data_IF_878838727799
#
_entry.id   IF_878838727799
#
_cell.length_a   1.000
_cell.length_b   1.000
_cell.length_c   1.000
_cell.angle_alpha   90.00
_cell.angle_beta   90.00
_cell.angle_gamma   90.00
#
_symmetry.space_group_name_H-M   'P 1'
#
loop_
_entity.id
_entity.type
_entity.pdbx_description
1 polymer ?
#
# COMPACT_ATOMS: atom_id res chain seq x y z
N UNK A 1 7.78 5.33 -29.05
CA UNK A 1 9.28 4.74 -28.61
C UNK A 1 9.43 3.63 -28.15
N UNK A 2 11.07 3.29 -27.41
CA UNK A 2 11.06 2.15 -27.37
C UNK A 2 10.66 1.95 -26.32
N UNK A 3 10.20 1.27 -25.37
CA UNK A 3 10.31 1.29 -23.73
C UNK A 3 11.59 0.59 -23.25
N UNK A 4 11.61 1.26 -22.10
CA UNK A 4 13.10 1.08 -21.67
C UNK A 4 12.85 -0.23 -20.55
N UNK A 5 14.00 -0.79 -20.85
CA UNK A 5 14.23 -2.38 -19.98
C UNK A 5 14.67 -1.92 -18.28
N UNK A 6 14.73 -0.72 -18.12
CA UNK A 6 14.58 -0.69 -16.39
C UNK A 6 13.34 0.32 -16.27
N UNK A 7 12.88 -0.10 -15.36
CA UNK A 7 11.29 -0.20 -14.32
C UNK A 7 11.60 0.10 -13.00
N UNK A 8 10.44 0.83 -12.24
CA UNK A 8 10.36 0.90 -11.69
C UNK A 8 9.52 -0.21 -10.70
N UNK A 9 10.22 -0.60 -9.07
CA UNK A 9 9.73 -1.74 -8.75
C UNK A 9 8.33 -1.69 -8.05
N UNK A 10 8.02 -0.45 -7.68
CA UNK A 10 6.48 -0.05 -7.02
C UNK A 10 6.84 1.47 -6.13
N UNK A 11 7.57 0.75 -4.99
CA UNK A 11 7.68 1.94 -3.61
C UNK A 11 8.44 2.97 -4.34
N UNK A 12 8.19 4.32 -4.01
CA UNK A 12 8.86 5.81 -3.96
C UNK A 12 8.64 6.36 -2.58
N UNK A 13 9.43 7.60 -2.44
CA UNK A 13 9.59 8.17 -0.95
C UNK A 13 8.59 8.47 -0.76
N UNK A 14 7.56 8.08 0.10
CA UNK A 14 6.07 9.02 0.68
C UNK A 14 6.29 10.82 0.88
N UNK A 15 5.51 11.33 0.55
CA UNK A 15 5.83 12.83 1.07
C UNK A 15 5.34 12.93 2.19
N UNK A 16 5.78 13.92 3.21
CA UNK A 16 6.01 14.32 4.38
C UNK A 16 4.30 14.39 5.44
N UNK A 17 3.41 14.85 4.51
CA UNK A 17 2.13 14.81 5.12
C UNK A 17 1.50 13.63 4.89
N UNK A 18 1.41 12.81 3.84
CA UNK A 18 1.17 11.42 3.68
C UNK A 18 1.84 10.72 4.61
N UNK A 19 3.07 10.75 5.15
CA UNK A 19 3.33 10.35 6.38
C UNK A 19 2.83 10.26 7.64
N UNK A 20 2.32 11.38 7.97
CA UNK A 20 1.78 11.70 9.58
C UNK A 20 0.75 10.94 9.43
N UNK A 21 -0.20 10.20 8.46
CA UNK A 21 -1.41 9.33 8.45
C UNK A 21 -0.60 8.10 9.11
N UNK A 22 0.72 8.10 8.45
CA UNK A 22 0.69 6.34 8.31
C UNK A 22 1.16 6.44 9.88
N UNK A 23 2.27 7.42 10.63
CA UNK A 23 2.43 7.91 11.76
C UNK A 23 0.92 7.66 12.63
N UNK A 24 0.07 8.19 12.47
CA UNK A 24 -1.33 7.73 13.10
C UNK A 24 -1.99 6.12 13.29
N UNK A 25 -1.65 6.09 12.11
CA UNK A 25 -1.85 4.27 11.77
C UNK A 25 -1.11 3.55 12.62
N UNK A 26 -0.02 3.81 13.08
CA UNK A 26 1.10 2.90 13.87
C UNK A 26 0.73 3.22 15.60
N UNK A 27 -0.27 3.75 15.81
CA UNK A 27 -0.55 4.24 17.36
C UNK A 27 -2.07 3.56 17.46
N UNK A 28 -2.57 3.44 16.35
CA UNK A 28 -4.15 3.03 16.43
C UNK A 28 -4.24 1.70 16.27
N UNK A 29 -4.65 0.96 17.43
CA UNK A 29 -5.08 -0.45 17.11
C UNK A 29 -6.74 -0.83 16.76
N UNK A 30 -7.68 0.12 16.78
CA UNK A 30 -9.07 -0.38 16.91
C UNK A 30 -9.55 0.30 15.43
N UNK A 31 -8.70 0.33 14.28
CA UNK A 31 -8.78 0.87 12.70
C UNK A 31 -9.02 -0.42 12.17
N UNK A 32 -10.14 -0.59 10.81
CA UNK A 32 -10.73 -0.58 9.97
C UNK A 32 -9.80 -0.36 8.79
N UNK A 33 -8.76 -1.00 7.77
CA UNK A 33 -8.49 -1.05 6.68
C UNK A 33 -9.29 -0.78 5.13
N UNK A 34 -9.41 0.50 4.31
CA UNK A 34 -8.32 1.19 4.39
C UNK A 34 -7.96 2.56 5.01
N UNK A 35 -8.50 2.36 6.35
CA UNK A 35 -8.47 3.88 7.51
C UNK A 35 -9.22 4.86 6.80
N UNK A 36 -9.78 5.56 5.38
CA UNK A 36 -10.29 6.43 5.27
C UNK A 36 -11.70 6.34 5.91
N UNK A 37 -12.17 5.85 7.01
CA UNK A 37 -13.52 6.34 7.97
C UNK A 37 -12.98 6.32 8.84
N UNK A 38 -11.95 6.51 9.29
CA UNK A 38 -11.28 6.48 10.49
C UNK A 38 -10.24 8.10 10.34
N UNK A 39 -9.71 8.12 9.33
CA UNK A 39 -8.78 9.42 9.22
C UNK A 39 -9.24 10.37 7.94
N UNK A 40 -10.17 11.28 8.32
CA UNK A 40 -10.42 12.21 7.28
C UNK A 40 -9.32 12.85 6.93
N UNK A 41 -9.77 13.24 5.28
CA UNK A 41 -8.93 14.12 4.50
C UNK A 41 -7.61 12.37 4.16
N UNK A 42 -7.51 11.36 4.52
CA UNK A 42 -6.32 10.74 4.54
C UNK A 42 -6.58 10.39 2.54
N UNK A 43 -7.59 10.04 2.45
CA UNK A 43 -7.69 9.23 0.91
C UNK A 43 -7.65 10.86 -0.19
N UNK A 44 -7.88 11.92 0.32
CA UNK A 44 -7.45 12.56 -0.27
C UNK A 44 -6.08 12.98 -0.65
N UNK A 45 -5.37 13.59 0.74
CA UNK A 45 -3.90 13.75 0.84
C UNK A 45 -3.55 12.70 -0.44
N UNK A 46 -3.67 10.91 -0.28
CA UNK A 46 -3.01 9.73 -0.96
C UNK A 46 -3.62 10.16 -2.42
N UNK A 47 -4.66 10.64 -2.89
CA UNK A 47 -5.27 10.73 -3.95
C UNK A 47 -4.35 12.15 -4.82
N UNK A 48 -4.34 13.43 -3.97
CA UNK A 48 -3.74 14.61 -4.78
C UNK A 48 -2.20 13.67 -4.85
N UNK A 49 -1.51 13.08 -3.44
CA UNK A 49 0.08 12.36 -3.86
C UNK A 49 0.25 11.60 -5.25
N UNK A 50 -0.91 10.35 -5.41
CA UNK A 50 -0.83 9.38 -6.41
C UNK A 50 -0.74 10.61 -7.85
N UNK A 51 -1.28 11.45 -8.14
CA UNK A 51 -1.71 12.29 -9.47
C UNK A 51 -0.32 12.94 -9.33
N UNK A 52 0.07 13.59 -8.35
CA UNK A 52 1.48 14.34 -8.55
C UNK A 52 2.79 13.43 -8.78
N UNK A 53 2.69 12.62 -7.86
CA UNK A 53 3.90 11.46 -8.05
C UNK A 53 3.86 10.41 -9.87
N UNK A 54 2.78 10.28 -10.39
CA UNK A 54 2.36 9.78 -11.95
C UNK A 54 3.12 11.16 -12.53
N UNK A 55 2.68 12.33 -12.60
CA UNK A 55 2.91 13.68 -13.24
C UNK A 55 4.47 13.66 -13.72
N UNK A 56 4.96 13.71 -12.39
CA UNK A 56 6.32 13.83 -12.06
C UNK A 56 7.16 12.80 -12.64
N UNK A 57 6.50 11.63 -12.51
CA UNK A 57 7.09 10.37 -13.39
C UNK A 57 6.66 10.45 -15.02
N UNK A 58 5.77 11.43 -15.22
CA UNK A 58 5.69 11.45 -16.95
C UNK A 58 6.84 12.60 -17.40
N UNK A 59 6.94 13.61 -16.29
CA UNK A 59 7.84 14.67 -16.31
C UNK A 59 9.46 14.58 -16.76
N UNK A 60 9.83 12.94 -15.83
CA UNK A 60 10.84 12.46 -16.29
C UNK A 60 10.85 11.59 -16.93
N UNK A 61 10.35 11.26 -17.65
CA UNK A 61 9.66 10.63 -19.00
C UNK A 61 10.28 9.19 -18.55
N UNK A 62 9.58 8.66 -17.54
CA UNK A 62 9.42 7.12 -17.19
C UNK A 62 8.01 6.64 -17.52
N UNK A 63 8.47 5.45 -18.39
CA UNK A 63 7.80 4.74 -19.58
C UNK A 63 6.33 3.83 -18.95
N UNK A 64 6.81 3.53 -17.63
CA UNK A 64 5.53 2.56 -17.20
C UNK A 64 5.77 3.75 -15.64
N UNK A 65 4.40 3.75 -15.37
CA UNK A 65 3.85 4.77 -14.44
C UNK A 65 3.38 3.69 -13.04
N UNK A 66 3.80 4.16 -11.89
CA UNK A 66 3.11 3.75 -10.85
C UNK A 66 2.72 4.40 -9.88
N UNK A 67 1.66 4.39 -8.68
CA UNK A 67 0.90 4.75 -7.58
C UNK A 67 2.44 5.42 -6.67
N UNK A 68 3.31 4.91 -6.58
CA UNK A 68 4.81 4.94 -5.91
C UNK A 68 4.33 3.97 -4.47
N UNK A 69 3.28 3.54 -4.32
CA UNK A 69 2.93 2.54 -2.92
C UNK A 69 2.42 3.34 -2.07
N UNK A 70 2.01 4.84 -2.42
CA UNK A 70 1.70 5.72 -1.18
C UNK A 70 0.69 5.30 -0.29
N UNK A 71 -0.41 4.45 -0.83
CA UNK A 71 -1.41 4.38 0.07
C UNK A 71 -1.11 3.22 1.08
N UNK A 72 -0.04 2.23 0.68
CA UNK A 72 0.45 1.25 1.40
C UNK A 72 0.89 1.54 2.92
N UNK A 73 0.13 0.94 3.38
CA UNK A 73 0.76 0.99 4.80
C UNK A 73 2.15 -0.28 5.42
N UNK A 74 1.54 -1.48 4.93
CA UNK A 74 2.70 -2.63 4.72
C UNK A 74 2.64 -3.24 3.52
N UNK A 75 3.61 -3.33 2.80
CA UNK A 75 3.58 -4.00 1.31
C UNK A 75 2.73 -5.42 0.85
N UNK A 76 2.87 -6.53 2.25
CA UNK A 76 2.31 -7.78 2.24
C UNK A 76 1.08 -7.40 2.42
N UNK A 77 0.51 -7.03 3.30
CA UNK A 77 -0.84 -7.31 4.15
C UNK A 77 -2.04 -6.47 3.87
N UNK A 78 -1.79 -5.21 3.32
CA UNK A 78 -2.86 -4.08 2.80
C UNK A 78 -3.31 -4.98 1.32
N UNK A 79 -3.24 -5.71 0.81
CA UNK A 79 -3.99 -5.92 -0.43
C UNK A 79 -5.28 -7.18 0.67
N UNK A 80 -4.62 -7.87 1.14
CA UNK A 80 -5.25 -8.80 2.17
C UNK A 80 -6.33 -8.13 3.09
N UNK A 81 -5.71 -7.54 4.15
CA UNK A 81 -6.78 -6.32 4.48
C UNK A 81 -7.97 -5.97 3.65
N UNK A 82 -8.00 -5.81 2.68
CA UNK A 82 -8.70 -5.14 1.38
C UNK A 82 -9.79 -6.39 1.22
N UNK A 83 -9.43 -7.36 1.30
CA UNK A 83 -10.95 -8.48 1.15
C UNK A 83 -12.00 -8.62 2.24
N UNK A 84 -13.17 -8.05 1.71
CA UNK A 84 -14.24 -8.76 2.85
C UNK A 84 -13.83 -10.22 3.25
N UNK A 85 -13.99 -9.67 4.62
CA UNK A 85 -14.57 -10.99 5.87
C UNK A 85 -12.84 -11.10 6.25
N UNK A 86 -12.01 -10.62 5.81
CA UNK A 86 -10.78 -10.18 6.53
C UNK A 86 -10.99 -8.90 7.71
N UNK A 87 -10.40 -9.26 8.86
CA UNK A 87 -10.23 -8.43 10.20
C UNK A 87 -8.56 -8.62 10.45
N UNK A 88 -8.06 -7.17 10.10
CA UNK A 88 -6.96 -7.02 10.66
C UNK A 88 -6.62 -6.73 12.15
N UNK A 89 -6.13 -7.19 13.47
CA UNK A 89 -5.92 -7.63 14.80
C UNK A 89 -4.56 -7.19 15.16
N UNK A 90 -4.18 -6.87 16.25
CA UNK A 90 -2.97 -6.70 16.56
C UNK A 90 -2.75 -7.96 17.21
N UNK A 91 -1.55 -8.67 17.22
CA UNK A 91 -0.80 -9.87 17.94
C UNK A 91 0.15 -9.50 19.12
N UNK A 92 0.38 -10.59 20.47
CA UNK A 92 0.93 -10.14 20.91
C UNK A 92 2.38 -10.04 20.31
N UNK A 93 3.57 -10.81 19.24
CA UNK A 93 4.40 -10.37 18.99
C UNK A 93 4.16 -10.18 17.29
N UNK A 94 5.20 -8.86 17.00
CA UNK A 94 5.03 -8.83 15.27
C UNK A 94 6.41 -10.08 14.90
N UNK A 95 6.35 -9.86 13.15
CA UNK A 95 7.14 -10.43 12.64
C UNK A 95 9.33 -10.25 13.27
N UNK A 96 9.55 -11.37 13.93
CA UNK A 96 11.24 -10.62 14.42
C UNK A 96 12.07 -11.34 13.36
N UNK A 97 12.87 -10.25 12.85
CA UNK A 97 13.96 -10.13 11.58
C UNK A 97 15.37 -10.20 12.72
N UNK A 98 15.93 -10.63 11.77
CA UNK A 98 17.68 -10.52 12.02
C UNK A 98 18.07 -9.36 11.54
N UNK A 99 18.45 -8.23 12.74
CA UNK A 99 19.70 -7.16 11.94
C UNK A 99 21.00 -7.95 11.35
N UNK A 100 21.55 -6.89 10.84
CA UNK A 100 22.75 -7.26 9.96
C UNK A 100 24.01 -7.36 11.38
N UNK A 101 23.78 -7.09 12.28
CA UNK A 101 24.39 -6.51 13.58
C UNK A 101 24.26 -7.40 14.78
N UNK A 102 23.57 -8.30 14.47
CA UNK A 102 22.90 -9.68 15.10
C UNK A 102 21.78 -9.78 16.08
N UNK A 103 21.43 -8.10 16.37
CA UNK A 103 20.48 -7.76 16.82
C UNK A 103 19.14 -8.89 16.42
N UNK A 104 17.63 -8.60 17.07
CA UNK A 104 16.48 -8.89 16.83
C UNK A 104 15.70 -7.13 16.40
N UNK A 105 15.30 -7.38 15.44
CA UNK A 105 13.67 -6.31 15.00
C UNK A 105 12.63 -7.18 14.97
N UNK A 106 11.58 -6.11 15.80
CA UNK A 106 10.29 -6.44 15.54
C UNK A 106 9.11 -5.91 14.93
N UNK A 107 8.83 -5.90 13.80
CA UNK A 107 7.69 -5.31 13.39
C UNK A 107 6.76 -5.11 14.00
N UNK A 108 5.74 -4.48 13.51
CA UNK A 108 4.63 -4.18 14.04
C UNK A 108 3.75 -4.77 14.34
N UNK A 109 2.62 -4.99 15.73
CA UNK A 109 2.16 -6.01 15.31
C UNK A 109 1.23 -6.45 15.39
N UNK A 110 0.75 -5.14 13.88
CA UNK A 110 -0.61 -4.76 13.39
C UNK A 110 -0.83 -5.94 12.41
N UNK A 111 -0.01 -7.29 12.18
CA UNK A 111 -0.07 -8.14 11.36
C UNK A 111 -0.99 -9.27 11.24
N UNK A 112 -1.56 -9.15 12.13
CA UNK A 112 -2.83 -10.55 12.41
C UNK A 112 -3.89 -10.38 11.26
N UNK A 113 -4.13 -11.44 10.52
CA UNK A 113 -5.01 -11.90 9.55
C UNK A 113 -6.25 -12.61 9.98
N UNK A 114 -7.48 -12.23 10.31
CA UNK A 114 -8.60 -13.40 10.87
C UNK A 114 -9.59 -13.51 9.85
N UNK A 115 -9.96 -14.65 9.48
CA UNK A 115 -11.30 -14.93 8.36
C UNK A 115 -12.77 -14.96 9.03
N UNK A 116 -13.44 -13.82 9.02
CA UNK A 116 -14.37 -14.05 9.88
C UNK A 116 -16.07 -14.50 8.88
N UNK A 117 -15.96 -14.31 7.51
CA UNK A 117 -16.77 -14.68 6.92
C UNK A 117 -16.18 -15.25 5.35
N UNK A 118 -16.83 -15.74 4.34
CA UNK A 118 -16.63 -16.11 2.88
C UNK A 118 -15.52 -14.86 2.42
N UNK A 119 -14.34 -15.43 1.59
CA UNK A 119 -13.61 -13.95 1.46
C UNK A 119 -14.30 -13.93 -0.07
N UNK A 120 -14.09 -12.39 -0.28
CA UNK A 120 -14.59 -11.71 -1.80
C UNK A 120 -13.45 -10.72 -1.91
N UNK A 121 -12.79 -10.05 -2.91
CA UNK A 121 -11.97 -9.33 -3.41
C UNK A 121 -12.89 -8.16 -4.55
N UNK A 122 -14.11 -8.70 -4.53
CA UNK A 122 -15.54 -7.49 -4.94
C UNK A 122 -14.88 -6.23 -4.55
N UNK A 123 -14.64 -4.89 -4.65
CA UNK A 123 -14.28 -3.50 -4.36
C UNK A 123 -13.41 -3.37 -3.45
N UNK A 124 -11.99 -4.12 -3.57
CA UNK A 124 -11.06 -3.93 -3.25
C UNK A 124 -10.44 -2.66 -3.48
N UNK A 125 -9.45 -1.89 -2.92
CA UNK A 125 -9.22 -0.68 -3.23
C UNK A 125 -7.99 -0.28 -3.43
N UNK A 126 -7.87 -1.58 -3.82
CA UNK A 126 -6.27 -1.23 -4.95
C UNK A 126 -6.94 -0.79 -6.37
N UNK A 127 -8.40 -1.29 -7.03
CA UNK A 127 -9.23 -1.39 -8.16
C UNK A 127 -9.10 0.04 -8.57
N UNK A 128 -9.53 0.89 -7.16
CA UNK A 128 -9.63 2.58 -7.09
C UNK A 128 -8.30 3.27 -7.57
N UNK A 129 -7.28 2.55 -7.18
CA UNK A 129 -5.89 3.25 -6.67
C UNK A 129 -5.57 2.54 -8.40
N UNK A 130 -5.90 1.52 -8.44
CA UNK A 130 -5.48 1.55 -10.28
C UNK A 130 -6.39 2.38 -11.30
N UNK A 131 -7.88 2.55 -11.00
CA UNK A 131 -8.57 3.19 -12.07
C UNK A 131 -7.78 5.05 -12.22
N UNK A 132 -7.69 5.11 -10.91
CA UNK A 132 -7.08 6.73 -10.27
C UNK A 132 -5.62 6.57 -11.16
N UNK A 133 -4.38 5.74 -11.10
CA UNK A 133 -3.46 5.93 -11.90
C UNK A 133 -3.51 5.79 -13.59
N UNK A 134 -4.80 4.73 -13.63
CA UNK A 134 -5.25 4.41 -15.31
C UNK A 134 -5.37 5.41 -15.80
N UNK A 135 -6.36 6.13 -14.99
CA UNK A 135 -7.05 7.84 -15.47
C UNK A 135 -5.92 9.22 -15.69
N UNK A 136 -5.02 8.93 -14.82
CA UNK A 136 -3.54 9.75 -14.93
C UNK A 136 -2.74 9.96 -16.11
N UNK A 137 -2.32 7.75 -16.05
CA UNK A 137 -1.54 7.77 -17.16
C UNK A 137 -2.00 8.37 -18.75
N UNK A 138 -3.43 7.90 -18.96
CA UNK A 138 -3.55 8.07 -20.17
C UNK A 138 -3.64 6.83 -21.00
N UNK A 139 -2.56 6.86 -22.27
CA UNK A 139 -2.00 6.36 -23.38
C UNK A 139 -1.02 5.01 -22.63
N UNK A 140 0.21 5.53 -21.62
CA UNK A 140 0.96 5.43 -20.96
C UNK A 140 0.50 3.66 -20.79
N UNK A 141 1.67 3.24 -20.03
CA UNK A 141 1.64 1.79 -19.43
C UNK A 141 1.61 1.73 -18.10
N UNK A 142 1.25 1.22 -17.46
CA UNK A 142 0.98 1.57 -15.71
C UNK A 142 1.30 0.16 -14.95
N UNK A 143 1.66 -0.21 -13.82
CA UNK A 143 2.20 -0.93 -13.24
C UNK A 143 1.58 -0.89 -11.40
N UNK A 144 0.97 -1.33 -11.22
CA UNK A 144 0.37 -1.53 -9.81
C UNK A 144 0.76 -3.32 -9.19
N UNK A 145 2.05 -3.06 -8.37
CA UNK A 145 2.42 -4.21 -7.57
C UNK A 145 1.51 -4.89 -6.61
N UNK A 146 1.07 -6.49 -6.72
CA UNK A 146 0.36 -6.78 -5.82
C UNK A 146 1.42 -8.14 -5.51
N UNK A 147 1.18 -8.13 -3.84
CA UNK A 147 1.67 -9.42 -3.31
C UNK A 147 1.30 -10.47 -3.65
N UNK A 148 1.42 -11.31 -3.59
CA UNK A 148 0.51 -12.58 -3.48
C UNK A 148 0.10 -12.89 -1.97
N UNK A 149 -0.87 -13.98 -1.37
CA UNK A 149 -0.72 -14.33 0.41
C UNK A 149 -0.12 -15.29 0.69
N UNK A 150 0.64 -15.66 0.36
CA UNK A 150 1.95 -17.31 0.38
C UNK A 150 2.85 -16.05 1.81
N UNK A 151 3.23 -15.05 1.73
CA UNK A 151 4.21 -14.19 2.84
C UNK A 151 3.19 -13.51 3.97
N UNK A 152 1.78 -13.97 3.91
CA UNK A 152 0.72 -13.48 4.83
C UNK A 152 0.30 -14.84 5.97
N UNK A 153 0.61 -15.82 5.46
CA UNK A 153 0.48 -16.82 5.80
C UNK A 153 1.51 -17.53 6.86
N UNK A 154 1.71 -16.99 8.49
CA UNK A 154 2.41 -17.59 9.35
C UNK A 154 1.58 -18.64 10.19
#
# INVERSE_FOLDING_TARGET
MTKSKFQLVGSLLRPADLRKYKDEIEHRDNIQYPFYDTLPGYQKTETADIKQIVADQKANSIDILTDGEFGRSMWHLDFVWGFKGIERYITEHGYTFKDHDGGQYETRKDIGIRITEPLSSKNNHYLDIYKLVKAEAGDEDTKQPIWGPCPCLH
#
